data_IF_895218374216
#
_entry.id   IF_895218374216
#
_cell.length_a   1.000
_cell.length_b   1.000
_cell.length_c   1.000
_cell.angle_alpha   90.00
_cell.angle_beta   90.00
_cell.angle_gamma   90.00
#
_symmetry.space_group_name_H-M   'P 1'
#
loop_
_entity.id
_entity.type
_entity.pdbx_description
1 polymer ?
#
# COMPACT_ATOMS: atom_id res chain seq x y z
N UNK A 1 -18.71 14.69 -14.42
CA UNK A 1 -17.61 15.18 -15.44
C UNK A 1 -16.38 14.31 -15.58
N UNK A 2 -16.56 12.61 -15.96
CA UNK A 2 -15.56 12.22 -15.65
C UNK A 2 -14.41 12.75 -16.97
N UNK A 3 -13.42 13.53 -16.16
CA UNK A 3 -11.83 13.66 -16.75
C UNK A 3 -10.91 12.50 -17.01
N UNK A 4 -11.49 11.78 -18.16
CA UNK A 4 -10.81 10.26 -18.31
C UNK A 4 -9.18 11.05 -18.84
N UNK A 5 -8.63 10.09 -17.83
CA UNK A 5 -7.53 9.78 -17.87
C UNK A 5 -6.66 9.43 -18.55
N UNK A 6 -7.18 9.92 -20.27
CA UNK A 6 -6.75 10.19 -21.23
C UNK A 6 -5.67 11.46 -21.28
N UNK A 7 -6.05 11.81 -20.55
CA UNK A 7 -5.01 13.22 -20.16
C UNK A 7 -3.48 12.80 -19.70
N UNK A 8 -3.92 11.93 -19.07
CA UNK A 8 -2.23 11.02 -19.27
C UNK A 8 -1.53 11.26 -20.11
N UNK A 9 -1.44 11.47 -21.71
CA UNK A 9 -1.06 11.28 -22.87
C UNK A 9 -0.54 12.89 -22.53
N UNK A 10 -0.87 13.54 -21.93
CA UNK A 10 -0.62 14.99 -21.97
C UNK A 10 0.37 15.53 -21.16
N UNK A 11 0.93 14.49 -19.95
CA UNK A 11 1.30 14.68 -18.79
C UNK A 11 2.83 14.49 -19.36
N UNK A 12 3.58 13.72 -20.00
CA UNK A 12 4.80 13.37 -20.79
C UNK A 12 5.23 12.58 -19.47
N UNK A 13 4.94 12.41 -18.27
CA UNK A 13 5.22 11.32 -17.42
C UNK A 13 5.76 10.11 -18.27
N UNK A 14 6.81 9.66 -17.86
CA UNK A 14 7.47 8.25 -18.26
C UNK A 14 6.38 7.12 -18.36
N UNK A 15 6.95 6.49 -19.32
CA UNK A 15 5.81 4.97 -19.30
C UNK A 15 5.74 4.06 -18.55
N UNK A 16 6.15 4.44 -17.37
CA UNK A 16 5.94 3.64 -15.97
C UNK A 16 4.93 3.96 -15.03
N UNK A 17 4.34 4.99 -15.61
CA UNK A 17 3.18 5.44 -14.78
C UNK A 17 1.97 4.76 -15.98
N UNK A 18 1.45 3.41 -15.68
CA UNK A 18 0.38 3.08 -16.16
C UNK A 18 -0.85 3.42 -15.46
N UNK A 19 -1.51 4.49 -15.79
CA UNK A 19 -2.90 4.92 -15.06
C UNK A 19 -3.82 3.92 -15.97
N UNK A 20 -3.65 2.96 -16.29
CA UNK A 20 -4.37 1.82 -16.99
C UNK A 20 -5.52 1.58 -16.31
N UNK A 21 -5.27 2.05 -14.64
CA UNK A 21 -5.88 1.16 -14.02
C UNK A 21 -7.13 2.09 -12.99
N UNK A 22 -7.65 3.24 -13.34
CA UNK A 22 -8.50 3.51 -12.42
C UNK A 22 -9.90 4.58 -13.63
N UNK A 23 -10.35 3.34 -14.02
CA UNK A 23 -11.42 3.97 -14.80
C UNK A 23 -12.76 3.61 -13.56
N UNK A 24 -12.18 3.69 -12.52
CA UNK A 24 -13.41 3.96 -11.71
C UNK A 24 -13.15 4.68 -9.77
N UNK A 25 -11.89 5.44 -10.11
CA UNK A 25 -11.08 6.12 -9.08
C UNK A 25 -10.68 7.31 -9.26
N UNK A 26 -10.81 8.36 -8.74
CA UNK A 26 -10.76 9.20 -9.02
C UNK A 26 -8.84 9.25 -8.29
N UNK A 27 -8.25 9.52 -9.32
CA UNK A 27 -6.78 9.58 -8.49
C UNK A 27 -6.15 10.94 -8.38
N UNK A 28 -7.12 11.88 -8.93
CA UNK A 28 -7.00 13.31 -8.77
C UNK A 28 -7.84 13.91 -8.25
N UNK A 29 -7.27 15.08 -7.11
CA UNK A 29 -8.42 15.75 -6.69
C UNK A 29 -8.82 16.70 -7.78
N UNK A 30 -10.27 17.67 -7.25
CA UNK A 30 -10.63 18.22 -8.66
C UNK A 30 -9.52 19.52 -8.74
N UNK A 31 -8.61 19.69 -7.95
CA UNK A 31 -7.73 21.02 -8.28
C UNK A 31 -6.43 20.19 -9.37
N UNK A 32 -6.65 19.20 -9.26
CA UNK A 32 -5.38 18.40 -10.30
C UNK A 32 -4.15 17.58 -9.59
N UNK A 33 -4.43 17.80 -8.32
CA UNK A 33 -3.66 16.36 -7.28
C UNK A 33 -3.39 15.67 -7.13
N UNK A 34 -2.90 14.94 -6.94
CA UNK A 34 -2.86 13.41 -6.40
C UNK A 34 -3.84 12.99 -5.05
N UNK A 35 -5.20 12.54 -5.18
CA UNK A 35 -5.36 11.97 -4.14
C UNK A 35 -4.67 10.54 -3.70
N UNK A 36 -3.32 11.25 -2.60
CA UNK A 36 -3.11 10.47 -1.76
C UNK A 36 -2.81 10.43 -0.19
N UNK A 37 -2.92 9.74 0.25
CA UNK A 37 -2.35 9.20 1.94
C UNK A 37 -0.35 10.47 1.65
N UNK A 38 -0.72 11.11 2.79
CA UNK A 38 0.50 11.97 2.71
C UNK A 38 1.10 11.56 4.36
N UNK A 39 2.58 11.05 4.11
CA UNK A 39 2.98 10.68 5.71
C UNK A 39 4.18 11.42 5.56
N UNK A 40 4.69 12.14 7.26
CA UNK A 40 5.24 12.88 7.48
C UNK A 40 6.30 11.69 8.97
N UNK A 41 6.92 11.07 8.39
CA UNK A 41 7.87 9.99 9.48
C UNK A 41 9.17 9.61 8.90
N UNK A 42 9.99 9.82 10.37
CA UNK A 42 11.20 9.38 9.59
C UNK A 42 11.98 8.86 10.55
N UNK A 43 11.08 7.79 11.45
CA UNK A 43 11.80 7.04 12.66
C UNK A 43 12.27 5.74 12.27
N UNK A 44 12.67 5.53 11.05
CA UNK A 44 13.41 4.38 10.42
C UNK A 44 14.32 4.82 9.74
N UNK A 45 14.91 5.99 9.49
CA UNK A 45 16.30 6.33 8.85
C UNK A 45 17.43 5.84 9.25
N UNK A 46 17.79 5.54 10.69
CA UNK A 46 18.87 5.08 11.11
C UNK A 46 18.65 3.97 11.67
N UNK A 47 17.57 3.07 11.13
CA UNK A 47 17.26 1.81 11.82
C UNK A 47 18.28 0.53 10.89
N UNK A 48 18.96 -0.40 11.75
CA UNK A 48 19.00 -1.20 10.98
C UNK A 48 17.95 -2.37 10.60
N UNK A 49 18.21 -3.67 10.15
CA UNK A 49 17.67 -4.36 9.39
C UNK A 49 17.05 -5.34 10.21
N UNK A 50 17.21 -5.57 11.43
CA UNK A 50 16.67 -6.39 12.53
C UNK A 50 15.74 -5.75 13.46
N UNK A 51 15.91 -3.84 13.42
CA UNK A 51 15.32 -3.36 14.13
C UNK A 51 14.14 -3.04 13.30
N UNK A 52 14.10 -2.86 12.36
CA UNK A 52 13.32 -2.39 11.71
C UNK A 52 12.35 -3.56 11.43
N UNK A 53 12.91 -4.41 11.02
CA UNK A 53 11.87 -6.03 11.13
C UNK A 53 10.73 -6.27 12.55
N UNK A 54 11.36 -5.55 13.74
CA UNK A 54 10.85 -5.55 15.29
C UNK A 54 9.99 -4.56 15.20
N UNK A 55 10.37 -3.15 15.46
CA UNK A 55 9.21 -2.47 15.23
C UNK A 55 7.86 -2.57 14.15
N UNK A 56 8.65 -3.13 13.05
CA UNK A 56 7.25 -3.37 11.60
C UNK A 56 6.29 -4.11 12.54
N UNK A 57 6.76 -5.57 13.22
CA UNK A 57 6.10 -6.33 13.87
C UNK A 57 5.06 -5.57 15.13
N UNK A 58 5.75 -4.88 15.53
CA UNK A 58 5.10 -4.07 16.67
C UNK A 58 4.07 -3.35 16.58
N UNK A 59 4.51 -2.57 15.41
CA UNK A 59 3.01 -1.77 15.07
C UNK A 59 2.20 -2.53 14.74
N UNK A 60 2.24 -3.34 13.52
CA UNK A 60 1.02 -4.32 13.01
C UNK A 60 0.18 -4.75 14.47
N UNK A 61 1.10 -5.26 15.39
CA UNK A 61 0.86 -5.84 16.44
C UNK A 61 -0.29 -5.21 16.98
N UNK A 62 -0.21 -3.54 17.08
CA UNK A 62 -0.73 -2.75 17.72
C UNK A 62 -2.44 -2.59 17.33
N UNK A 63 -2.31 -2.36 16.12
CA UNK A 63 -3.37 -2.68 15.03
C UNK A 63 -4.46 -4.39 15.03
N UNK A 64 -3.28 -5.02 15.65
CA UNK A 64 -4.62 -6.43 15.94
C UNK A 64 -5.57 -6.53 16.44
N UNK A 65 -6.61 -6.87 15.76
CA UNK A 65 -8.21 -6.80 16.27
C UNK A 65 -9.09 -6.09 15.72
N UNK A 66 -8.44 -5.24 14.76
CA UNK A 66 -9.13 -3.93 14.14
C UNK A 66 -9.64 -4.39 13.48
N UNK A 67 -10.65 -3.74 12.61
CA UNK A 67 -11.05 -4.08 11.59
C UNK A 67 -11.37 -2.60 10.93
N UNK A 68 -10.85 -2.72 9.74
CA UNK A 68 -10.96 -1.34 8.87
C UNK A 68 -11.35 -1.29 8.15
N UNK A 69 -12.22 -0.32 7.13
CA UNK A 69 -13.09 -0.55 6.11
C UNK A 69 -12.38 -0.07 4.89
N UNK A 70 -12.54 -0.46 3.84
CA UNK A 70 -11.63 0.19 2.24
C UNK A 70 -13.10 1.00 1.61
N UNK A 71 -12.41 2.20 2.00
CA UNK A 71 -13.74 3.32 1.39
C UNK A 71 -14.48 2.89 -0.02
N UNK A 72 -13.67 2.64 -0.80
CA UNK A 72 -14.26 2.51 -2.58
C UNK A 72 -15.23 1.29 -2.60
N UNK A 73 -14.94 0.07 -1.66
CA UNK A 73 -15.62 -0.75 -2.03
C UNK A 73 -16.32 -1.44 -0.59
N UNK A 74 -16.36 -0.47 0.35
CA UNK A 74 -17.05 -0.80 1.75
C UNK A 74 -16.84 -2.21 2.74
N UNK A 75 -15.42 -2.87 2.01
CA UNK A 75 -15.11 -3.89 2.11
C UNK A 75 -14.53 -3.38 4.06
N UNK A 76 -15.19 -4.64 5.19
CA UNK A 76 -14.06 -4.58 6.31
C UNK A 76 -12.89 -5.05 5.95
N UNK A 77 -11.85 -4.87 6.58
CA UNK A 77 -10.14 -5.91 7.11
C UNK A 77 -10.12 -6.19 8.18
N UNK A 78 -9.82 -6.96 8.65
CA UNK A 78 -9.18 -7.52 10.07
C UNK A 78 -8.04 -7.35 9.83
N UNK A 79 -7.46 -7.13 10.96
CA UNK A 79 -5.70 -7.34 11.30
C UNK A 79 -5.40 -8.50 12.41
N UNK A 80 -5.64 -9.71 11.47
CA UNK A 80 -5.03 -10.96 12.63
C UNK A 80 -3.80 -11.48 12.97
N UNK A 81 -3.25 -12.05 13.77
CA UNK A 81 -1.92 -12.61 13.89
C UNK A 81 -1.36 -13.28 12.91
N UNK A 82 -1.77 -13.13 11.90
CA UNK A 82 -1.10 -13.58 11.03
C UNK A 82 -0.35 -12.74 9.80
N UNK A 83 -1.43 -11.99 9.80
CA UNK A 83 -0.76 -10.16 9.42
C UNK A 83 1.17 -9.90 9.48
N UNK A 84 1.11 -9.56 10.98
CA UNK A 84 2.42 -9.44 11.75
C UNK A 84 3.56 -10.58 10.47
N UNK A 85 3.84 -11.69 10.83
CA UNK A 85 4.10 -12.97 10.29
C UNK A 85 4.19 -12.92 8.85
N UNK A 86 3.49 -12.34 7.91
CA UNK A 86 3.50 -12.32 6.51
C UNK A 86 4.16 -10.78 5.90
N UNK A 87 3.62 -10.12 6.60
CA UNK A 87 3.84 -9.00 6.04
C UNK A 87 5.63 -8.60 6.83
N UNK A 88 6.04 -8.69 7.53
CA UNK A 88 7.82 -9.30 7.73
C UNK A 88 8.38 -10.00 7.75
N UNK A 89 7.95 -11.59 7.66
CA UNK A 89 8.63 -12.93 7.25
C UNK A 89 8.24 -13.29 5.80
N UNK A 90 7.31 -13.40 4.91
CA UNK A 90 6.96 -13.51 3.71
C UNK A 90 8.06 -13.50 2.88
N UNK A 91 8.37 -14.76 2.13
CA UNK A 91 9.60 -15.04 1.13
C UNK A 91 10.17 -13.73 0.35
N UNK A 92 9.02 -12.99 -0.07
CA UNK A 92 9.04 -11.31 -0.77
C UNK A 92 9.50 -10.68 0.18
N UNK A 93 9.05 -10.28 1.16
CA UNK A 93 9.56 -9.16 2.64
C UNK A 93 10.92 -9.71 2.79
N UNK A 94 11.07 -10.95 2.93
CA UNK A 94 12.86 -11.08 3.10
C UNK A 94 13.86 -10.76 1.87
N UNK A 95 13.08 -10.87 0.28
CA UNK A 95 13.70 -10.20 -0.28
C UNK A 95 13.95 -8.91 -0.75
N UNK A 96 13.71 -8.39 0.08
CA UNK A 96 13.29 -6.36 -0.18
C UNK A 96 15.04 -6.26 0.17
N UNK A 97 15.13 -5.20 0.15
CA UNK A 97 16.39 -4.37 0.08
C UNK A 97 16.08 -2.87 1.09
N UNK A 98 16.99 -2.92 1.62
CA UNK A 98 16.47 -1.69 3.36
C UNK A 98 16.03 -0.83 2.90
N UNK A 99 15.58 0.34 2.19
CA UNK A 99 14.62 1.22 1.48
C UNK A 99 13.77 0.50 1.22
N UNK A 100 13.20 -0.34 0.92
CA UNK A 100 11.66 -1.02 0.23
C UNK A 100 11.67 -1.23 2.21
N UNK A 101 12.50 -1.87 3.11
CA UNK A 101 12.24 -2.50 4.28
C UNK A 101 11.95 -1.18 5.50
N UNK A 102 12.69 -0.04 5.23
CA UNK A 102 12.23 0.98 5.32
C UNK A 102 10.86 1.20 5.42
N UNK A 103 10.25 1.25 4.06
CA UNK A 103 9.20 2.22 3.27
C UNK A 103 7.66 0.94 4.24
N UNK A 104 7.90 -0.23 4.20
CA UNK A 104 6.92 -0.82 4.55
C UNK A 104 6.99 -0.92 6.14
N UNK A 105 8.45 -0.56 6.87
CA UNK A 105 7.97 -0.34 8.14
C UNK A 105 7.51 1.33 9.00
N UNK A 106 7.36 2.30 7.59
CA UNK A 106 6.70 3.11 7.92
C UNK A 106 5.18 3.05 7.54
N UNK A 107 4.63 1.94 6.71
CA UNK A 107 3.48 1.56 6.32
C UNK A 107 2.74 0.85 7.33
N UNK A 108 3.64 0.49 8.09
CA UNK A 108 3.20 -0.66 9.34
C UNK A 108 2.72 0.45 10.21
N UNK A 109 2.52 1.52 10.55
CA UNK A 109 2.11 2.54 11.36
C UNK A 109 0.89 2.85 11.07
N UNK A 110 0.30 3.20 9.52
CA UNK A 110 -0.54 3.87 8.95
C UNK A 110 -1.52 2.88 8.59
N UNK A 111 -1.65 1.42 8.99
CA UNK A 111 -2.71 0.33 8.17
C UNK A 111 -4.01 1.14 8.14
N UNK A 112 -4.33 1.71 9.14
CA UNK A 112 -6.21 2.23 9.22
C UNK A 112 -6.04 2.98 7.75
N UNK A 113 -5.29 4.04 7.70
CA UNK A 113 -5.22 5.05 6.53
C UNK A 113 -5.26 4.82 4.76
N UNK A 114 -4.05 3.35 5.39
CA UNK A 114 -3.62 2.87 3.88
C UNK A 114 -4.60 1.74 3.52
N UNK A 115 -4.86 0.92 4.45
CA UNK A 115 -6.64 0.01 4.32
C UNK A 115 -7.53 1.07 3.65
N UNK A 116 -8.19 2.03 4.76
CA UNK A 116 -9.22 3.02 4.31
C UNK A 116 -8.71 3.28 2.52
N UNK A 117 -7.96 4.10 2.15
CA UNK A 117 -7.36 4.70 0.89
C UNK A 117 -7.20 3.93 0.00
N UNK A 118 -7.18 2.51 0.17
CA UNK A 118 -7.39 1.39 -0.93
C UNK A 118 -7.93 1.70 -2.17
N UNK A 119 -7.66 1.72 -3.40
CA UNK A 119 -8.62 1.73 -4.31
C UNK A 119 -8.76 0.30 -5.69
N UNK A 120 -8.81 0.40 -6.33
CA UNK A 120 -8.78 -0.07 -7.81
C UNK A 120 -8.83 -1.69 -7.70
N UNK A 121 -9.58 -2.43 -7.08
CA UNK A 121 -9.98 -3.77 -6.37
C UNK A 121 -9.45 -4.77 -7.84
N UNK A 122 -8.66 -5.61 -7.62
CA UNK A 122 -8.57 -6.85 -8.69
C UNK A 122 -8.75 -8.02 -8.11
N UNK A 123 -9.02 -9.20 -8.34
CA UNK A 123 -9.15 -10.49 -7.40
C UNK A 123 -8.15 -11.22 -8.11
N UNK A 124 -7.09 -12.42 -7.42
CA UNK A 124 -6.39 -13.28 -7.53
C UNK A 124 -6.10 -14.67 -6.93
N UNK A 125 -6.68 -15.46 -7.58
CA UNK A 125 -6.71 -16.84 -7.43
C UNK A 125 -5.28 -17.45 -7.35
N UNK A 126 -4.64 -17.94 -6.10
CA UNK A 126 -3.01 -18.31 -6.37
C UNK A 126 -3.79 -19.87 -5.90
N UNK A 127 -3.10 -20.93 -7.17
CA UNK A 127 -3.19 -22.27 -7.57
C UNK A 127 -2.01 -23.43 -6.32
N UNK A 128 -1.49 -22.22 -5.52
CA UNK A 128 -0.23 -22.65 -4.54
C UNK A 128 -0.80 -23.72 -3.57
N UNK A 129 -0.44 -24.41 -2.94
CA UNK A 129 -1.17 -25.34 -1.75
C UNK A 129 -1.06 -24.66 -0.27
N UNK A 130 -0.04 -23.74 -0.27
CA UNK A 130 -0.01 -22.86 0.92
C UNK A 130 -0.85 -22.16 0.82
N UNK A 131 -1.18 -21.04 -0.21
CA UNK A 131 -1.99 -19.85 -0.38
C UNK A 131 -3.72 -20.70 -0.41
N UNK A 132 -3.83 -22.01 -1.08
CA UNK A 132 -4.93 -22.30 -0.73
C UNK A 132 -5.65 -22.50 0.82
N UNK A 133 -4.63 -22.71 1.38
CA UNK A 133 -4.90 -23.19 2.67
C UNK A 133 -4.59 -21.97 3.83
N UNK A 134 -4.13 -20.88 3.30
CA UNK A 134 -4.75 -19.68 3.98
C UNK A 134 -5.51 -18.74 3.77
N UNK A 135 -5.88 -18.77 2.18
CA UNK A 135 -7.41 -17.84 1.65
C UNK A 135 -8.04 -18.91 0.51
N UNK A 136 -8.96 -19.40 1.03
CA UNK A 136 -9.40 -20.77 0.21
C UNK A 136 -10.62 -19.93 -0.63
N UNK A 137 -10.75 -19.00 -0.65
CA UNK A 137 -11.92 -17.80 -1.46
C UNK A 137 -10.55 -16.89 -2.43
N UNK A 138 -9.14 -17.04 -2.52
CA UNK A 138 -8.71 -16.25 -3.42
C UNK A 138 -7.95 -14.77 -2.30
N UNK A 139 -6.88 -13.75 -2.95
CA UNK A 139 -6.72 -12.60 -2.77
C UNK A 139 -7.33 -11.54 -3.34
N UNK A 140 -7.84 -10.35 -2.77
CA UNK A 140 -8.07 -9.30 -3.63
C UNK A 140 -6.84 -8.67 -3.32
N UNK A 141 -6.28 -7.76 -4.59
CA UNK A 141 -5.39 -7.01 -4.22
C UNK A 141 -5.74 -5.51 -4.65
N UNK A 142 -5.68 -4.70 -3.74
CA UNK A 142 -5.82 -3.10 -3.70
C UNK A 142 -4.68 -2.28 -3.92
N UNK A 143 -5.13 -1.12 -5.21
CA UNK A 143 -3.69 -0.66 -4.97
C UNK A 143 -3.51 0.55 -4.04
N UNK A 144 -2.44 1.53 -3.69
CA UNK A 144 -2.27 3.00 -2.70
C UNK A 144 -1.46 3.73 -2.92
N UNK A 145 -1.70 4.63 -3.57
CA UNK A 145 -0.51 5.38 -3.80
C UNK A 145 -0.90 6.60 -2.45
N UNK A 146 0.70 6.91 -1.98
CA UNK A 146 1.52 6.94 -1.09
C UNK A 146 2.27 8.47 -1.22
N UNK A 147 2.36 9.15 -0.49
CA UNK A 147 3.84 9.92 -0.69
C UNK A 147 4.46 9.95 0.69
N UNK A 148 5.98 10.30 1.16
CA UNK A 148 6.43 10.37 2.50
C UNK A 148 7.31 10.98 2.26
N UNK A 149 6.80 12.74 2.88
CA UNK A 149 8.10 13.90 2.96
C UNK A 149 8.58 13.93 4.06
N UNK A 150 10.30 13.92 4.05
CA UNK A 150 11.40 14.10 4.46
C UNK A 150 11.01 16.26 4.24
N UNK A 151 12.02 16.47 5.27
CA UNK A 151 12.26 18.22 4.86
C UNK A 151 12.78 18.75 3.88
N UNK A 152 13.09 17.97 3.05
CA UNK A 152 13.79 18.71 1.62
C UNK A 152 13.07 18.59 0.42
N UNK A 153 12.55 17.36 0.41
CA UNK A 153 11.46 16.52 -0.56
C UNK A 153 10.47 15.45 -0.16
N UNK A 154 9.45 15.28 -1.42
CA UNK A 154 7.91 14.78 -1.10
C UNK A 154 8.21 13.51 -2.41
N UNK A 155 8.37 12.22 -1.29
CA UNK A 155 8.47 10.89 -2.91
C UNK A 155 7.08 10.44 -2.68
N UNK A 156 6.45 10.30 -4.00
CA UNK A 156 5.49 9.81 -4.25
C UNK A 156 5.81 7.92 -4.41
N UNK A 157 4.90 7.23 -3.77
CA UNK A 157 4.81 5.66 -4.42
C UNK A 157 3.44 5.02 -4.78
N UNK A 158 3.64 4.15 -5.48
CA UNK A 158 2.77 3.17 -5.38
C UNK A 158 2.76 2.17 -4.45
N UNK A 159 1.78 0.80 -4.11
CA UNK A 159 1.96 -0.42 -3.26
C UNK A 159 0.12 -0.82 -4.22
N UNK A 160 0.34 -2.24 -3.56
CA UNK A 160 -0.39 -3.03 -3.29
C UNK A 160 -0.84 -4.08 -1.78
N UNK A 161 -1.63 -3.30 -1.43
CA UNK A 161 -2.70 -4.25 -0.07
C UNK A 161 -3.24 -5.17 -0.61
N UNK A 162 -2.44 -6.55 0.14
CA UNK A 162 -3.17 -7.56 -0.37
C UNK A 162 -3.97 -8.02 0.60
N UNK A 163 -5.20 -8.69 0.29
CA UNK A 163 -5.95 -8.78 1.32
C UNK A 163 -6.44 -10.60 0.91
N UNK A 164 -6.59 -11.46 2.17
CA UNK A 164 -6.82 -12.48 1.87
C UNK A 164 -8.15 -12.58 2.30
N UNK A 165 -8.62 -13.35 1.38
CA UNK A 165 -10.50 -14.26 1.75
C UNK A 165 -10.78 -15.80 2.27
N UNK A 166 -10.33 -15.72 3.78
CA UNK A 166 -10.74 -16.75 4.03
C UNK A 166 -11.88 -17.99 4.21
N UNK A 167 -11.31 -18.92 4.80
CA UNK A 167 -12.36 -19.91 5.11
C UNK A 167 -13.67 -19.01 5.81
N UNK A 168 -13.69 -18.36 6.71
CA UNK A 168 -14.82 -18.31 7.52
C UNK A 168 -15.45 -17.02 6.87
N UNK A 169 -15.00 -16.49 5.53
CA UNK A 169 -15.77 -15.51 4.29
C UNK A 169 -15.25 -14.31 4.77
N UNK A 170 -14.39 -13.97 5.56
CA UNK A 170 -13.44 -12.90 6.81
C UNK A 170 -12.35 -12.29 5.38
N UNK A 171 -12.31 -10.95 5.42
CA UNK A 171 -11.35 -10.87 4.86
C UNK A 171 -10.09 -9.93 5.59
N UNK A 172 -8.87 -10.64 5.22
CA UNK A 172 -7.65 -9.98 6.71
C UNK A 172 -6.71 -9.37 5.99
N UNK A 173 -6.01 -8.46 5.97
CA UNK A 173 -4.92 -7.83 5.84
C UNK A 173 -3.50 -8.69 5.68
N UNK A 174 -3.36 -9.34 4.64
CA UNK A 174 -1.99 -10.57 4.16
C UNK A 174 -1.08 -10.00 4.26
N UNK A 175 -0.60 -8.60 3.12
CA UNK A 175 0.60 -8.32 3.03
C UNK A 175 0.85 -6.47 2.27
N UNK A 176 1.60 -6.09 1.93
CA UNK A 176 2.24 -4.67 1.42
C UNK A 176 2.99 -5.14 0.50
N UNK A 177 2.65 -5.45 -1.07
CA UNK A 177 3.76 -5.46 -1.95
C UNK A 177 4.29 -4.27 -2.92
N UNK A 178 5.10 -4.91 -3.65
CA UNK A 178 5.35 -4.11 -4.89
C UNK A 178 5.31 -2.58 -5.27
N UNK A 179 6.06 -2.37 -3.65
CA UNK A 179 6.23 -0.82 -3.49
C UNK A 179 7.54 -0.04 -4.67
N UNK A 180 6.68 0.59 -5.22
CA UNK A 180 7.70 1.52 -6.22
C UNK A 180 7.80 2.94 -5.66
N UNK A 181 8.27 3.56 -6.33
CA UNK A 181 8.68 5.00 -6.04
C UNK A 181 8.08 5.74 -7.86
N UNK A 182 7.07 6.76 -7.77
CA UNK A 182 6.52 7.04 -9.18
C UNK A 182 7.36 8.27 -9.40
N UNK A 183 7.39 9.05 -8.80
CA UNK A 183 7.71 10.38 -8.90
C UNK A 183 8.90 10.89 -7.72
N UNK A 184 9.61 11.76 -7.65
CA UNK A 184 10.16 12.97 -7.28
C UNK A 184 9.31 14.11 -7.41
N UNK A 185 9.05 14.60 -5.98
CA UNK A 185 8.51 16.17 -6.14
C UNK A 185 9.69 16.94 -5.46
N UNK A 186 10.68 17.38 -6.17
CA UNK A 186 11.76 18.23 -5.57
C UNK A 186 10.53 19.34 -5.78
N UNK A 187 10.88 20.17 -4.48
CA UNK A 187 10.02 21.48 -4.07
C UNK A 187 11.01 22.16 -4.85
N UNK A 188 10.30 22.59 -6.42
CA UNK A 188 10.10 23.79 -6.66
C UNK A 188 9.93 24.96 -5.37
N UNK A 189 10.40 25.97 -5.51
CA UNK A 189 9.87 27.45 -4.69
C UNK A 189 8.85 27.60 -6.01
N UNK A 190 8.16 27.57 -5.04
CA UNK A 190 6.68 28.95 -6.01
C UNK A 190 7.45 30.14 -5.86
N UNK A 191 7.70 30.35 -6.92
CA UNK A 191 7.78 31.65 -7.36
C UNK A 191 6.18 32.19 -7.32
#
# INVERSE_FOLDING_TARGET
MIVNIISCECLDYTPEISFEVCESTEVYNADGSFNRLRIIDKDFDNMDFKTINKETIKNINNHRGEVYKITETNNSVIIDKKASREYSFSKYSQSLNINTKKLKGILSKYLKEIISNSFDRSFVNYKKAKHVKDAKYGFYRYKIVFSIKDDVKENIYEAVVLIRNSEDKKKYLYDILDIKKLINLASEPWI
#
